data_IF_104918940258
#
_entry.id   IF_104918940258
#
_cell.length_a   1.000
_cell.length_b   1.000
_cell.length_c   1.000
_cell.angle_alpha   90.00
_cell.angle_beta   90.00
_cell.angle_gamma   90.00
#
_symmetry.space_group_name_H-M   'P 1'
#
loop_
_entity.id
_entity.type
_entity.pdbx_description
1 polymer ?
#
# COMPACT_ATOMS: atom_id res chain seq x y z
N UNK A 1 0.50 -35.79 -31.11
CA UNK A 1 2.02 -34.71 -30.91
C UNK A 1 1.22 -33.81 -30.44
N UNK A 2 0.13 -33.32 -31.60
CA UNK A 2 -0.35 -31.89 -31.59
C UNK A 2 -1.23 -31.69 -29.77
N UNK A 3 -1.99 -32.70 -29.88
CA UNK A 3 -2.75 -32.43 -28.09
C UNK A 3 -1.94 -32.21 -27.02
N UNK A 4 -0.78 -32.55 -27.30
CA UNK A 4 0.50 -33.12 -26.23
C UNK A 4 0.51 -31.31 -25.90
N UNK A 5 1.31 -30.83 -27.70
CA UNK A 5 1.59 -29.16 -27.46
C UNK A 5 0.86 -28.61 -27.28
N UNK A 6 -0.50 -28.85 -27.20
CA UNK A 6 -1.68 -27.92 -26.98
C UNK A 6 -2.07 -27.84 -25.43
N UNK A 7 -1.97 -28.62 -24.74
CA UNK A 7 -1.98 -29.23 -23.37
C UNK A 7 -0.78 -28.49 -22.35
N UNK A 8 0.41 -28.42 -22.94
CA UNK A 8 1.77 -27.63 -22.36
C UNK A 8 1.53 -26.33 -22.21
N UNK A 9 0.39 -25.79 -23.74
CA UNK A 9 0.56 -24.58 -23.57
C UNK A 9 -0.01 -24.01 -22.97
N UNK A 10 -1.78 -24.63 -22.57
CA UNK A 10 -3.07 -24.32 -21.57
C UNK A 10 -2.25 -24.20 -20.14
N UNK A 11 -1.21 -25.04 -19.64
CA UNK A 11 -1.13 -25.64 -18.94
C UNK A 11 0.01 -24.46 -18.01
N UNK A 12 1.20 -23.88 -19.02
CA UNK A 12 2.17 -22.90 -19.19
C UNK A 12 1.17 -21.29 -19.10
N UNK A 13 0.59 -21.19 -19.63
CA UNK A 13 -0.06 -19.68 -19.74
C UNK A 13 -1.16 -19.57 -18.48
N UNK A 14 -2.10 -20.61 -18.15
CA UNK A 14 -2.61 -20.52 -16.49
C UNK A 14 -1.46 -20.45 -15.54
N UNK A 15 -0.63 -21.02 -15.60
CA UNK A 15 0.24 -20.96 -14.77
C UNK A 15 1.29 -19.82 -14.82
N UNK A 16 1.45 -19.20 -15.67
CA UNK A 16 1.80 -18.04 -15.84
C UNK A 16 1.16 -16.82 -15.19
N UNK A 17 0.15 -16.68 -15.71
CA UNK A 17 -0.91 -15.69 -15.34
C UNK A 17 -0.69 -16.02 -13.83
N UNK A 18 -0.98 -16.66 -13.25
CA UNK A 18 -1.17 -16.57 -11.72
C UNK A 18 0.10 -16.40 -11.33
N UNK A 19 0.92 -16.55 -11.59
CA UNK A 19 2.57 -16.14 -11.44
C UNK A 19 2.36 -14.58 -11.15
N UNK A 20 1.89 -14.02 -12.42
CA UNK A 20 2.25 -12.39 -12.22
C UNK A 20 1.26 -11.87 -11.43
N UNK A 21 -0.09 -12.15 -11.58
CA UNK A 21 -1.19 -11.63 -10.41
C UNK A 21 -0.70 -12.12 -8.82
N UNK A 22 0.02 -13.21 -8.85
CA UNK A 22 0.20 -13.32 -7.23
C UNK A 22 1.79 -12.39 -6.70
N UNK A 23 2.30 -12.11 -8.10
CA UNK A 23 3.38 -11.48 -7.89
C UNK A 23 3.37 -9.49 -7.43
N UNK A 24 2.14 -9.23 -8.60
CA UNK A 24 1.50 -7.71 -8.40
C UNK A 24 0.99 -7.96 -7.02
N UNK A 25 0.04 -8.65 -6.70
CA UNK A 25 -0.47 -8.45 -5.46
C UNK A 25 0.20 -8.31 -4.21
N UNK A 26 1.31 -9.07 -3.85
CA UNK A 26 2.49 -9.33 -3.37
C UNK A 26 2.91 -7.65 -3.42
N UNK A 27 3.78 -6.90 -4.49
CA UNK A 27 3.85 -6.16 -4.10
C UNK A 27 3.07 -5.09 -3.82
N UNK A 28 1.78 -4.91 -4.38
CA UNK A 28 0.60 -4.16 -3.75
C UNK A 28 0.72 -4.02 -2.07
N UNK A 29 0.75 -5.43 -1.47
CA UNK A 29 0.68 -5.37 0.42
C UNK A 29 2.03 -4.95 0.45
N UNK A 30 3.60 -5.32 -0.24
CA UNK A 30 4.78 -4.48 0.31
C UNK A 30 4.41 -2.57 0.13
N UNK A 31 3.88 -2.24 -0.89
CA UNK A 31 3.44 -0.53 -0.88
C UNK A 31 2.77 -0.57 0.70
N UNK A 32 1.62 -1.08 1.06
CA UNK A 32 0.89 -0.37 2.12
C UNK A 32 1.30 -0.91 3.65
N UNK A 33 2.55 -2.04 3.21
CA UNK A 33 3.35 -2.20 4.45
C UNK A 33 4.36 -1.20 4.66
N UNK A 34 4.98 -0.66 3.50
CA UNK A 34 5.35 0.53 3.73
C UNK A 34 4.90 1.70 4.40
N UNK A 35 3.76 1.62 3.94
CA UNK A 35 3.39 3.27 4.28
C UNK A 35 2.78 3.14 5.84
N UNK A 36 2.74 2.08 5.71
CA UNK A 36 1.94 1.89 7.49
C UNK A 36 3.32 2.30 8.04
N UNK A 37 4.67 1.53 7.74
CA UNK A 37 6.07 2.01 8.37
C UNK A 37 6.42 2.92 8.56
N UNK A 38 5.73 4.07 7.60
CA UNK A 38 6.28 5.41 7.36
C UNK A 38 5.22 6.28 8.31
N UNK A 39 4.05 5.65 8.89
CA UNK A 39 3.11 6.20 9.55
C UNK A 39 3.90 6.02 10.81
N UNK A 40 4.23 4.74 11.05
CA UNK A 40 4.69 4.55 12.44
C UNK A 40 6.33 5.38 12.70
N UNK A 41 6.49 5.83 11.70
CA UNK A 41 7.94 6.64 12.01
C UNK A 41 7.49 7.61 11.95
N UNK A 42 6.14 8.73 11.62
CA UNK A 42 5.61 9.94 12.19
C UNK A 42 5.25 10.01 13.22
N UNK A 43 4.03 8.40 13.96
CA UNK A 43 4.05 8.79 15.07
C UNK A 43 4.80 9.02 16.07
N UNK A 44 5.79 8.38 16.15
CA UNK A 44 7.17 7.95 16.74
C UNK A 44 7.88 9.46 16.87
N UNK A 45 8.24 9.99 15.54
CA UNK A 45 8.74 11.50 15.95
C UNK A 45 8.24 12.47 16.41
N UNK A 46 6.61 12.46 16.47
CA UNK A 46 5.39 13.27 17.08
C UNK A 46 5.64 13.40 18.03
N UNK A 47 5.81 11.95 18.51
CA UNK A 47 5.35 11.92 20.41
C UNK A 47 7.37 12.28 20.93
N UNK A 48 7.92 12.24 20.36
CA UNK A 48 9.46 12.34 20.57
C UNK A 48 10.11 13.85 20.41
N UNK A 49 9.97 14.22 19.47
CA UNK A 49 10.43 15.35 19.08
C UNK A 49 9.89 16.91 19.47
N UNK A 50 8.96 16.73 19.97
CA UNK A 50 7.71 18.01 20.15
C UNK A 50 8.10 19.23 19.24
N UNK A 51 8.44 18.58 18.28
CA UNK A 51 9.03 19.67 17.34
C UNK A 51 7.64 19.98 16.00
N UNK A 52 7.74 21.03 15.53
CA UNK A 52 6.65 21.50 14.34
C UNK A 52 6.23 20.23 13.32
N UNK A 53 5.02 20.20 13.19
CA UNK A 53 4.80 18.60 11.69
C UNK A 53 5.96 19.30 10.63
N UNK A 54 6.28 20.46 9.89
CA UNK A 54 6.71 20.30 8.84
C UNK A 54 8.26 19.36 8.79
N UNK A 55 8.75 19.62 10.37
CA UNK A 55 10.09 19.18 10.87
C UNK A 55 9.94 17.82 10.85
N UNK A 56 8.80 16.88 11.45
CA UNK A 56 8.99 16.48 11.81
C UNK A 56 8.89 15.16 10.35
N UNK A 57 8.20 15.85 9.68
CA UNK A 57 8.06 15.08 8.13
C UNK A 57 9.20 15.03 7.18
N UNK A 58 10.23 16.27 7.70
CA UNK A 58 11.48 16.64 6.69
C UNK A 58 12.11 15.54 7.50
N UNK A 59 12.42 15.14 8.57
CA UNK A 59 13.20 14.35 9.74
C UNK A 59 12.92 12.57 9.21
N UNK A 60 11.77 12.26 9.37
CA UNK A 60 10.83 11.12 8.54
C UNK A 60 11.38 10.70 7.11
N UNK A 61 11.44 11.83 6.38
CA UNK A 61 11.68 12.18 4.98
C UNK A 61 13.39 11.48 4.50
N UNK A 62 14.12 11.80 5.61
CA UNK A 62 15.65 11.34 5.75
C UNK A 62 15.64 9.63 5.56
N UNK A 63 14.73 9.04 6.41
CA UNK A 63 15.18 7.83 6.70
C UNK A 63 13.98 7.20 5.94
N UNK A 64 12.99 7.79 4.86
CA UNK A 64 12.23 6.73 3.79
C UNK A 64 12.74 6.93 2.44
N UNK A 65 12.30 5.57 1.60
CA UNK A 65 12.66 5.58 0.17
C UNK A 65 11.95 6.33 -0.38
N UNK A 66 11.87 6.40 -2.24
CA UNK A 66 11.53 7.22 -2.98
C UNK A 66 10.30 6.35 -3.19
N UNK A 67 9.04 6.48 -3.57
CA UNK A 67 8.62 7.89 -3.72
C UNK A 67 7.90 8.62 -2.03
N UNK A 68 8.12 8.05 -1.24
CA UNK A 68 7.66 8.23 0.44
C UNK A 68 8.50 10.01 0.56
N UNK A 69 9.96 9.65 0.80
CA UNK A 69 10.82 10.65 0.73
C UNK A 69 9.91 12.14 -0.04
N UNK A 70 9.81 11.73 -0.98
CA UNK A 70 9.67 13.31 -2.11
C UNK A 70 8.29 13.53 -1.71
N UNK A 71 7.58 12.87 -1.62
CA UNK A 71 5.91 12.81 -0.35
C UNK A 71 6.13 13.71 0.67
N UNK A 72 6.90 13.38 1.62
CA UNK A 72 6.79 13.82 2.56
C UNK A 72 7.62 15.30 3.35
N UNK A 73 8.89 15.23 2.01
CA UNK A 73 9.74 16.84 1.99
C UNK A 73 9.00 17.81 1.21
N UNK A 74 7.50 17.37 0.06
CA UNK A 74 7.22 18.25 -0.45
C UNK A 74 6.01 18.70 0.16
N UNK A 75 5.44 17.65 1.24
CA UNK A 75 4.37 18.16 2.29
C UNK A 75 5.15 19.42 3.61
N UNK A 76 6.30 19.04 3.43
CA UNK A 76 7.01 19.50 4.73
C UNK A 76 7.13 21.16 3.89
N UNK A 77 7.69 21.23 2.69
CA UNK A 77 7.74 22.62 1.91
C UNK A 77 6.37 23.12 1.72
N UNK A 78 5.33 22.85 1.38
CA UNK A 78 4.37 23.60 1.40
C UNK A 78 3.69 23.57 2.67
N UNK A 79 3.98 23.18 3.76
CA UNK A 79 3.32 23.69 4.84
C UNK A 79 4.20 24.68 5.46
N UNK A 80 5.83 24.73 5.32
CA UNK A 80 6.30 25.85 5.75
C UNK A 80 6.63 27.01 4.75
N UNK A 81 6.24 27.05 3.61
CA UNK A 81 5.66 28.68 2.63
C UNK A 81 4.63 28.82 3.10
N UNK A 82 3.35 28.58 4.12
CA UNK A 82 1.94 29.15 4.74
C UNK A 82 1.28 29.34 3.64
N UNK A 83 1.16 28.64 2.61
CA UNK A 83 -0.28 28.15 1.78
C UNK A 83 -1.11 28.48 2.59
N UNK A 84 -1.82 29.41 2.17
CA UNK A 84 -3.38 29.93 2.83
C UNK A 84 -4.16 28.71 3.29
N UNK A 85 -3.80 27.50 2.77
CA UNK A 85 -4.42 26.30 2.64
C UNK A 85 -4.47 25.31 4.03
N UNK A 86 -5.73 24.96 4.43
CA UNK A 86 -5.40 23.84 5.62
C UNK A 86 -4.66 23.09 4.92
N UNK A 87 -3.98 22.36 6.54
CA UNK A 87 -2.79 20.84 6.02
C UNK A 87 -2.92 20.36 5.40
N UNK A 88 -4.43 19.50 5.82
CA UNK A 88 -5.33 18.05 5.06
C UNK A 88 -5.66 18.56 3.64
N UNK A 89 -5.48 20.05 3.12
CA UNK A 89 -5.78 20.02 1.49
C UNK A 89 -4.24 20.35 0.88
N UNK A 90 -3.09 20.51 1.36
CA UNK A 90 -1.72 20.34 1.16
C UNK A 90 -1.41 18.90 1.08
N UNK A 91 -1.55 17.99 2.15
CA UNK A 91 -1.66 16.86 2.57
C UNK A 91 -1.80 16.18 1.28
N UNK A 92 -3.58 16.26 1.11
CA UNK A 92 -4.15 15.71 -0.08
C UNK A 92 -3.23 15.78 -1.46
N UNK A 93 -3.33 16.90 -1.58
CA UNK A 93 -2.33 17.22 -2.96
C UNK A 93 -1.29 16.89 -3.33
N UNK A 94 -0.47 16.39 -2.12
CA UNK A 94 1.00 15.86 -2.26
C UNK A 94 0.76 14.28 -2.79
N UNK A 95 -0.35 14.06 -1.56
CA UNK A 95 -0.84 12.14 -1.68
C UNK A 95 -0.87 12.09 -3.25
N UNK A 96 -2.09 12.83 -4.13
CA UNK A 96 -2.24 12.76 -5.46
C UNK A 96 -1.57 13.10 -6.45
N UNK A 97 -0.17 13.91 -6.03
CA UNK A 97 0.75 14.35 -7.06
C UNK A 97 1.92 13.46 -6.80
N UNK A 98 2.39 13.01 -5.64
CA UNK A 98 3.56 11.80 -5.27
C UNK A 98 3.59 10.69 -5.07
N UNK A 99 2.05 9.88 -4.93
CA UNK A 99 1.84 8.91 -4.44
C UNK A 99 0.99 8.24 -6.13
N UNK A 100 0.50 8.99 -6.59
CA UNK A 100 -0.23 8.82 -7.75
C UNK A 100 0.95 7.16 -8.32
N UNK A 101 2.01 7.44 -8.24
CA UNK A 101 2.85 6.14 -9.11
C UNK A 101 3.13 4.69 -8.33
N UNK A 102 2.36 4.66 -7.39
CA UNK A 102 2.25 3.48 -5.98
C UNK A 102 0.76 2.97 -6.61
N UNK A 103 -0.35 3.62 -7.29
CA UNK A 103 -1.30 2.46 -8.32
C UNK A 103 -1.77 2.33 -6.72
N UNK A 104 -2.09 3.00 -6.27
CA UNK A 104 -3.24 2.84 -4.52
C UNK A 104 -4.74 2.26 -4.67
N UNK A 105 -5.46 1.39 -4.27
CA UNK A 105 -6.75 1.56 -4.71
C UNK A 105 -7.54 2.29 -4.22
N UNK A 106 -8.51 2.81 -4.68
CA UNK A 106 -9.20 4.14 -4.06
C UNK A 106 -9.30 3.95 -2.62
N UNK A 107 -9.99 2.92 -2.22
CA UNK A 107 -10.43 2.75 -0.86
C UNK A 107 -8.55 3.16 -0.04
N UNK A 108 -7.40 2.79 -0.26
CA UNK A 108 -6.32 2.80 0.66
C UNK A 108 -5.99 4.23 0.43
N UNK A 109 -6.12 4.80 -0.71
CA UNK A 109 -6.10 6.32 -1.24
C UNK A 109 -7.05 7.43 -0.22
N UNK A 110 -8.10 7.12 -0.10
CA UNK A 110 -9.16 7.58 0.70
C UNK A 110 -8.42 7.71 1.97
N UNK A 111 -8.48 6.48 2.71
CA UNK A 111 -7.23 6.48 4.10
C UNK A 111 -6.42 7.45 4.20
N UNK A 112 -5.30 6.97 2.96
CA UNK A 112 -4.39 7.84 3.37
C UNK A 112 -4.80 9.33 3.09
N UNK A 113 -5.32 10.00 2.23
CA UNK A 113 -5.87 10.99 2.30
C UNK A 113 -6.74 11.29 3.92
N UNK A 114 -7.23 10.69 4.60
CA UNK A 114 -8.03 10.77 5.96
C UNK A 114 -6.94 10.90 6.74
N UNK A 115 -5.63 10.32 6.42
CA UNK A 115 -4.90 10.86 7.43
C UNK A 115 -4.26 12.30 7.48
N UNK A 116 -4.80 13.15 6.34
CA UNK A 116 -3.62 14.43 6.60
C UNK A 116 -5.10 15.36 7.37
N UNK A 117 -6.64 14.92 7.92
CA UNK A 117 -7.46 15.29 8.73
C UNK A 117 -6.69 15.58 9.97
N UNK A 118 -6.58 14.37 10.94
CA UNK A 118 -6.51 14.10 11.55
C UNK A 118 -4.77 14.92 12.13
N UNK A 119 -3.51 14.43 11.52
CA UNK A 119 -2.87 15.34 11.72
C UNK A 119 -2.30 16.27 11.53
N UNK A 120 -3.48 16.94 10.95
CA UNK A 120 -3.61 18.88 11.18
C UNK A 120 -4.19 18.73 12.26
N UNK A 121 -5.04 18.44 12.98
CA UNK A 121 -5.35 18.90 14.43
C UNK A 121 -4.46 18.54 15.68
N UNK A 122 -4.97 19.83 16.60
CA UNK A 122 -3.85 20.57 17.24
C UNK A 122 -4.09 19.57 18.62
N UNK A 123 -4.27 18.85 19.15
CA UNK A 123 -4.91 17.78 20.38
C UNK A 123 -3.63 17.03 19.96
N UNK A 124 -2.48 17.04 20.83
CA UNK A 124 -1.52 15.91 20.89
C UNK A 124 -2.04 14.34 21.63
N UNK A 125 -2.83 15.18 22.91
CA UNK A 125 -3.31 13.47 23.48
C UNK A 125 -3.93 12.92 22.41
N UNK A 126 -4.79 13.38 21.98
CA UNK A 126 -6.13 12.94 20.73
C UNK A 126 -5.39 12.62 19.87
N UNK A 127 -4.50 12.93 19.32
CA UNK A 127 -3.68 12.70 17.87
C UNK A 127 -2.82 11.39 18.03
N UNK A 128 -2.11 11.16 19.31
CA UNK A 128 -1.53 9.80 19.16
C UNK A 128 -2.41 8.29 19.05
N UNK A 129 -3.43 8.43 19.48
CA UNK A 129 -4.80 7.88 20.00
C UNK A 129 -5.28 7.43 19.04
N UNK A 130 -5.09 8.82 17.46
CA UNK A 130 -6.40 8.47 16.51
C UNK A 130 -5.33 7.99 15.28
N UNK A 131 -4.03 8.09 15.56
CA UNK A 131 -3.18 7.58 14.76
C UNK A 131 -2.73 6.21 14.87
N UNK A 132 -3.03 6.17 16.14
CA UNK A 132 -2.72 4.38 16.80
C UNK A 132 -4.24 3.51 16.09
N UNK A 133 -5.07 4.34 15.84
CA UNK A 133 -6.29 3.38 15.52
C UNK A 133 -6.30 3.64 13.79
N UNK A 134 -5.66 4.20 13.57
CA UNK A 134 -5.46 4.36 11.74
C UNK A 134 -4.54 3.33 11.63
N UNK A 135 -3.45 3.51 12.17
CA UNK A 135 -1.82 2.44 12.35
C UNK A 135 -2.57 0.68 12.46
N UNK A 136 -3.45 0.43 12.83
CA UNK A 136 -4.51 -1.03 13.84
C UNK A 136 -5.07 -0.58 12.16
N UNK A 137 -6.24 0.50 11.52
CA UNK A 137 -6.97 0.03 10.46
C UNK A 137 -5.95 -0.26 9.07
N UNK A 138 -5.39 0.18 9.33
CA UNK A 138 -3.77 -0.16 7.75
C UNK A 138 -3.54 -1.39 8.03
N UNK A 139 -3.24 -2.39 9.70
CA UNK A 139 -2.91 -3.36 9.78
C UNK A 139 -4.29 -4.48 8.93
N UNK A 140 -5.28 -4.12 9.67
CA UNK A 140 -6.65 -4.75 9.10
C UNK A 140 -6.49 -5.02 7.76
N UNK A 141 -6.34 -3.91 7.04
CA UNK A 141 -6.65 -3.62 4.93
C UNK A 141 -4.99 -4.19 4.78
N UNK A 142 -4.46 -4.29 5.62
CA UNK A 142 -3.01 -5.22 4.73
C UNK A 142 -3.58 -6.75 5.10
N UNK A 143 -3.90 -7.42 6.15
CA UNK A 143 -4.23 -8.77 6.39
C UNK A 143 -5.74 -8.91 5.46
N UNK A 144 -6.37 -8.39 5.50
CA UNK A 144 -7.31 -8.45 4.47
C UNK A 144 -6.89 -8.79 2.80
N UNK A 145 -6.68 -8.04 2.75
CA UNK A 145 -5.12 -8.34 0.96
C UNK A 145 -4.47 -9.42 1.16
N UNK A 146 -3.70 -10.16 2.39
CA UNK A 146 -3.25 -11.06 2.08
C UNK A 146 -4.09 -12.36 2.23
N UNK A 147 -5.30 -12.62 3.17
CA UNK A 147 -6.16 -13.37 3.07
C UNK A 147 -6.77 -13.68 1.59
N UNK A 148 -6.84 -12.31 1.17
CA UNK A 148 -7.75 -12.43 -0.25
C UNK A 148 -6.23 -13.21 -1.28
N UNK A 149 -5.27 -12.78 -0.91
CA UNK A 149 -4.38 -13.14 -2.02
C UNK A 149 -3.54 -15.19 -1.31
N UNK A 150 -4.14 -15.51 -0.27
CA UNK A 150 -4.00 -16.60 0.48
C UNK A 150 -5.14 -17.42 -0.19
N UNK A 151 -6.48 -16.73 -0.37
CA UNK A 151 -7.56 -17.94 -1.08
C UNK A 151 -7.28 -17.75 -2.51
N UNK A 152 -7.06 -16.66 -3.27
CA UNK A 152 -7.08 -16.51 -4.75
C UNK A 152 -5.68 -17.76 -4.95
N UNK A 153 -4.21 -17.75 -4.26
CA UNK A 153 -3.74 -18.70 -4.38
C UNK A 153 -3.97 -20.21 -4.33
N UNK A 154 -5.01 -20.49 -3.57
CA UNK A 154 -5.60 -21.80 -3.00
C UNK A 154 -6.47 -22.11 -4.71
N UNK A 155 -6.87 -21.36 -4.89
CA UNK A 155 -8.23 -21.58 -5.97
C UNK A 155 -7.17 -21.50 -7.61
N UNK A 156 -6.32 -20.74 -7.67
CA UNK A 156 -5.54 -20.83 -9.06
C UNK A 156 -4.69 -22.15 -8.48
N UNK A 157 -4.04 -22.88 -7.41
CA UNK A 157 -3.57 -24.05 -7.47
C UNK A 157 -4.59 -25.62 -7.98
N UNK A 158 -5.58 -25.33 -6.94
CA UNK A 158 -6.90 -26.11 -7.16
C UNK A 158 -7.17 -26.47 -9.09
N UNK A 159 -6.81 -25.12 -10.03
CA UNK A 159 -7.19 -24.73 -11.01
C UNK A 159 -6.80 -25.79 -11.62
N UNK A 160 -5.08 -25.02 -11.52
CA UNK A 160 -3.78 -25.84 -12.01
C UNK A 160 -4.12 -27.66 -12.04
N UNK A 161 -4.09 -27.97 -11.15
CA UNK A 161 -4.49 -29.43 -10.68
C UNK A 161 -5.55 -29.88 -11.49
N UNK A 162 -6.70 -29.64 -11.88
CA UNK A 162 -8.27 -29.48 -12.30
C UNK A 162 -7.73 -30.17 -13.91
N UNK A 163 -6.94 -28.57 -14.01
CA UNK A 163 -6.40 -28.33 -15.65
C UNK A 163 -5.33 -29.53 -15.90
N UNK A 164 -4.54 -30.18 -15.18
CA UNK A 164 -3.81 -31.01 -15.61
C UNK A 164 -4.73 -32.56 -15.44
N UNK A 165 -5.34 -32.64 -14.26
CA UNK A 165 -6.39 -34.06 -14.32
C UNK A 165 -6.70 -34.14 -15.97
N UNK A 166 -7.61 -32.82 -16.47
CA UNK A 166 -8.27 -32.74 -17.43
C UNK A 166 -7.61 -33.31 -18.81
N UNK A 167 -6.53 -32.92 -18.75
CA UNK A 167 -5.29 -33.24 -19.45
C UNK A 167 -5.26 -34.67 -19.77
N UNK A 168 -4.88 -35.40 -18.58
CA UNK A 168 -4.21 -36.21 -18.54
C UNK A 168 -5.64 -37.63 -19.09
N UNK A 169 -7.02 -36.75 -18.88
CA UNK A 169 -8.20 -37.58 -19.07
C UNK A 169 -7.97 -37.68 -20.81
N UNK A 170 -7.59 -36.40 -21.39
CA UNK A 170 -7.86 -36.08 -22.63
C UNK A 170 -6.75 -36.73 -24.10
N UNK A 171 -5.85 -37.42 -23.11
CA UNK A 171 -4.46 -37.93 -23.61
C UNK A 171 -4.63 -39.57 -23.54
N UNK A 172 -5.20 -39.92 -22.27
CA UNK A 172 -5.82 -41.26 -22.19
C UNK A 172 -6.77 -41.55 -23.64
#
# INVERSE_FOLDING_TARGET
MERLIGGILILTATCGAGYVYCRELNNYIARLRYLRYTFGLIRGEINYAHAPLPEVLSEVAGRVRQPYRKWLLETARALADRSESSFARIWNKCVDRYLDRLDLKEAHSVLLKEAGTFLGSLEKDTLDHTLQMYLNRMDLEIEKQREGLASRIRIGRWLGVMSGLFLIVLLL
#
